data_IF_016247552524
#
_entry.id   IF_016247552524
#
_cell.length_a   1.000
_cell.length_b   1.000
_cell.length_c   1.000
_cell.angle_alpha   90.00
_cell.angle_beta   90.00
_cell.angle_gamma   90.00
#
_symmetry.space_group_name_H-M   'P 1'
#
loop_
_entity.id
_entity.type
_entity.pdbx_description
1 polymer ?
#
# COMPACT_ATOMS: atom_id res chain seq x y z
N UNK A 1 -7.70 0.78 15.23
CA UNK A 1 -8.70 -0.09 14.93
C UNK A 1 -7.52 -1.19 15.15
N UNK A 2 -6.21 -0.94 14.81
CA UNK A 2 -5.03 -2.32 14.89
C UNK A 2 -4.22 -2.00 15.89
N UNK A 3 -4.03 -0.48 16.12
CA UNK A 3 -2.89 -0.16 16.81
C UNK A 3 -3.17 -0.60 18.53
N UNK A 4 -2.37 -1.50 19.15
CA UNK A 4 -2.28 -1.77 20.52
C UNK A 4 -3.25 -3.69 20.41
N UNK A 5 -3.03 -4.01 19.26
CA UNK A 5 -3.70 -5.07 19.21
C UNK A 5 -2.95 -6.52 18.01
N UNK A 6 -2.08 -6.03 17.44
CA UNK A 6 -1.24 -6.68 16.44
C UNK A 6 0.05 -6.81 17.54
N UNK A 7 -0.09 -7.95 18.10
CA UNK A 7 1.22 -8.35 18.95
C UNK A 7 1.91 -10.15 18.86
N UNK A 8 2.83 -10.57 19.38
CA UNK A 8 2.97 -12.11 19.32
C UNK A 8 1.60 -12.87 19.95
N UNK A 9 1.85 -14.03 19.09
CA UNK A 9 0.86 -14.75 19.37
C UNK A 9 -0.63 -14.63 18.77
N UNK A 10 -0.64 -13.85 17.97
CA UNK A 10 -2.15 -13.45 17.16
C UNK A 10 -1.67 -14.09 15.83
N UNK A 11 -2.64 -14.59 14.82
CA UNK A 11 -2.08 -15.52 13.73
C UNK A 11 -2.99 -14.10 12.74
N UNK A 12 -2.45 -14.00 11.68
CA UNK A 12 -2.41 -13.15 10.21
C UNK A 12 -3.97 -13.01 10.01
N UNK A 13 -4.90 -14.25 10.25
CA UNK A 13 -6.06 -14.10 10.04
C UNK A 13 -7.05 -13.32 10.92
N UNK A 14 -6.80 -13.40 11.81
CA UNK A 14 -7.43 -12.30 13.06
C UNK A 14 -6.98 -10.91 12.39
N UNK A 15 -6.05 -10.34 12.17
CA UNK A 15 -5.74 -9.01 11.45
C UNK A 15 -6.53 -9.00 9.99
N UNK A 16 -6.55 -9.61 9.33
CA UNK A 16 -7.83 -9.91 8.44
C UNK A 16 -9.35 -9.69 8.94
N UNK A 17 -10.07 -10.53 9.96
CA UNK A 17 -11.00 -10.32 10.42
C UNK A 17 -11.78 -9.23 10.92
N UNK A 18 -10.76 -8.32 11.66
CA UNK A 18 -10.63 -7.29 12.59
C UNK A 18 -10.96 -5.91 11.36
N UNK A 19 -10.20 -6.13 10.27
CA UNK A 19 -9.77 -5.43 9.11
C UNK A 19 -11.36 -5.49 8.36
N UNK A 20 -11.88 -6.43 8.25
CA UNK A 20 -13.11 -6.37 7.93
C UNK A 20 -14.00 -6.45 8.31
N UNK A 21 -14.24 -6.47 9.63
CA UNK A 21 -15.65 -5.95 10.49
C UNK A 21 -15.58 -4.77 10.89
N UNK A 22 -14.32 -4.13 11.22
CA UNK A 22 -14.24 -2.40 11.49
C UNK A 22 -14.36 -1.75 10.04
N UNK A 23 -14.32 -2.31 8.69
CA UNK A 23 -14.55 -1.86 7.59
C UNK A 23 -16.30 -1.67 7.40
N UNK A 24 -16.43 -2.89 7.59
CA UNK A 24 -18.15 -3.03 7.08
C UNK A 24 -19.18 -2.61 8.60
N UNK A 25 -18.67 -2.28 9.79
CA UNK A 25 -19.01 -1.64 10.87
C UNK A 25 -19.48 -0.26 10.54
N UNK A 26 -18.43 0.41 9.69
CA UNK A 26 -18.56 1.99 9.01
C UNK A 26 -19.10 1.99 8.07
N UNK A 27 -19.82 1.27 7.54
CA UNK A 27 -20.41 1.31 5.90
C UNK A 27 -19.44 1.11 4.78
N UNK A 28 -18.44 0.60 5.12
CA UNK A 28 -17.80 0.20 3.88
C UNK A 28 -17.56 -1.04 3.96
N UNK A 29 -16.93 -1.30 2.44
CA UNK A 29 -16.32 -2.75 2.16
C UNK A 29 -15.10 -2.98 1.41
N UNK A 30 -14.20 -4.00 2.38
CA UNK A 30 -12.61 -4.11 1.78
C UNK A 30 -12.47 -4.35 -0.20
N UNK A 31 -12.03 -3.76 -0.37
CA UNK A 31 -11.90 -3.51 -1.64
C UNK A 31 -10.89 -5.15 -2.22
N UNK A 32 -9.92 -5.49 -1.59
CA UNK A 32 -9.46 -6.49 -1.82
C UNK A 32 -9.54 -8.21 -2.06
N UNK A 33 -11.30 -7.62 -1.32
CA UNK A 33 -11.51 -9.04 -1.71
C UNK A 33 -12.46 -9.46 -3.06
N UNK A 34 -12.44 -10.73 -3.77
CA UNK A 34 -12.43 -11.27 -4.94
C UNK A 34 -11.85 -10.61 -5.69
N UNK A 35 -10.72 -9.74 -5.79
CA UNK A 35 -10.01 -9.80 -6.70
C UNK A 35 -8.82 -10.48 -7.30
N UNK A 36 -8.64 -10.81 -8.68
CA UNK A 36 -8.13 -12.24 -8.76
C UNK A 36 -7.73 -13.40 -8.28
N UNK A 37 -8.63 -13.52 -7.41
CA UNK A 37 -8.85 -15.06 -6.99
C UNK A 37 -8.29 -14.91 -5.09
N UNK A 38 -7.89 -13.05 -4.74
CA UNK A 38 -7.34 -12.81 -3.45
C UNK A 38 -9.06 -12.84 -2.57
N UNK A 39 -9.39 -13.37 -1.64
CA UNK A 39 -10.10 -13.67 -1.03
C UNK A 39 -10.02 -13.03 0.47
N UNK A 40 -8.94 -12.38 0.83
CA UNK A 40 -8.79 -11.51 2.12
C UNK A 40 -8.79 -9.97 1.83
N UNK A 41 -9.36 -9.10 2.88
CA UNK A 41 -9.69 -8.32 3.22
C UNK A 41 -9.12 -7.06 3.66
N UNK A 42 -7.57 -7.69 3.56
CA UNK A 42 -6.43 -7.01 4.04
C UNK A 42 -4.94 -7.86 3.10
N UNK A 43 -4.11 -7.18 2.81
CA UNK A 43 -3.07 -7.47 2.96
C UNK A 43 -1.87 -7.87 4.74
N UNK A 44 -1.21 -8.99 4.59
CA UNK A 44 -0.21 -8.59 5.70
C UNK A 44 0.84 -9.63 5.39
N UNK A 45 2.08 -9.07 5.19
CA UNK A 45 3.22 -9.15 4.67
C UNK A 45 4.16 -9.01 5.55
N UNK A 46 4.70 -10.30 6.09
CA UNK A 46 5.65 -10.35 7.14
C UNK A 46 6.90 -10.35 7.18
N UNK A 47 7.98 -9.80 7.46
CA UNK A 47 9.59 -10.01 7.50
C UNK A 47 9.82 -9.90 5.98
N UNK A 48 10.34 -10.86 5.23
CA UNK A 48 10.91 -10.61 3.62
C UNK A 48 10.15 -10.59 2.56
N UNK A 49 8.28 -10.62 3.25
CA UNK A 49 7.27 -10.68 1.94
C UNK A 49 7.07 -9.26 1.85
N UNK A 50 7.76 -8.95 0.56
CA UNK A 50 7.04 -7.29 -0.06
C UNK A 50 6.05 -7.01 0.61
N UNK A 51 5.04 -7.47 -0.23
CA UNK A 51 3.61 -6.89 -0.28
C UNK A 51 2.43 -8.01 -0.79
N UNK A 52 1.62 -7.68 -0.76
CA UNK A 52 0.51 -9.02 -1.05
C UNK A 52 0.51 -10.38 -0.31
N UNK A 53 0.67 -10.17 0.86
CA UNK A 53 1.07 -11.19 1.81
C UNK A 53 -0.64 -11.84 1.90
N UNK A 54 -0.98 -13.12 1.50
CA UNK A 54 -2.45 -13.28 2.08
C UNK A 54 -2.48 -14.06 3.52
N UNK A 55 -3.07 -13.13 4.64
CA UNK A 55 -3.46 -13.56 5.70
C UNK A 55 -4.17 -14.69 5.96
N UNK A 56 -3.52 -15.95 6.66
CA UNK A 56 -3.53 -17.14 6.75
C UNK A 56 -3.10 -17.41 8.32
N UNK A 57 -2.99 -18.61 8.95
CA UNK A 57 -2.85 -19.47 10.12
C UNK A 57 -1.45 -19.04 11.00
N UNK A 58 -0.45 -18.23 9.75
CA UNK A 58 0.46 -17.72 10.56
C UNK A 58 0.52 -17.08 11.60
N UNK A 59 1.30 -17.37 12.33
CA UNK A 59 1.26 -16.85 14.16
C UNK A 59 2.36 -15.73 13.85
N UNK A 60 2.52 -14.63 14.50
CA UNK A 60 3.23 -13.49 14.68
C UNK A 60 4.01 -14.07 16.13
N UNK A 61 5.52 -13.93 15.38
CA UNK A 61 6.58 -13.91 16.82
C UNK A 61 7.26 -12.67 17.20
N UNK A 62 7.81 -12.69 18.46
CA UNK A 62 8.35 -11.51 18.44
C UNK A 62 9.70 -11.56 17.69
N UNK A 63 9.74 -10.00 17.30
CA UNK A 63 11.08 -9.79 16.51
C UNK A 63 10.40 -9.81 15.08
N UNK A 64 9.23 -10.44 14.82
CA UNK A 64 8.61 -9.91 13.83
C UNK A 64 8.76 -8.70 13.16
N UNK A 65 8.91 -8.24 11.85
CA UNK A 65 7.71 -6.64 11.65
C UNK A 65 7.03 -7.33 10.28
N UNK A 66 5.77 -6.56 10.89
CA UNK A 66 4.60 -6.58 9.49
C UNK A 66 4.26 -5.59 8.65
N UNK A 67 3.86 -5.72 7.05
CA UNK A 67 3.26 -4.12 6.68
C UNK A 67 1.93 -5.11 6.51
N UNK A 68 0.78 -3.96 7.40
CA UNK A 68 -0.64 -4.22 6.96
C UNK A 68 -1.38 -3.51 5.81
N UNK A 69 -1.54 -3.37 4.92
CA UNK A 69 -1.90 -3.12 3.82
C UNK A 69 -3.84 -3.56 3.27
N UNK A 70 -4.39 -1.73 3.90
CA UNK A 70 -6.19 -2.15 3.85
C UNK A 70 -6.82 -0.92 2.78
N UNK A 71 -7.45 -1.34 1.77
CA UNK A 71 -8.21 -0.44 0.74
C UNK A 71 -9.83 -0.50 0.86
N UNK A 72 -10.33 0.20 1.58
CA UNK A 72 -11.63 -0.15 2.26
C UNK A 72 -12.34 0.91 0.77
N UNK A 73 -13.63 0.84 0.86
CA UNK A 73 -14.54 0.98 -0.11
C UNK A 73 -15.54 1.65 0.47
N UNK A 74 -15.69 2.95 0.94
CA UNK A 74 -16.76 3.73 1.25
C UNK A 74 -17.17 4.66 0.11
N UNK A 75 -18.68 4.51 -0.25
CA UNK A 75 -19.46 5.73 -0.95
C UNK A 75 -19.03 5.71 -2.02
N UNK A 76 -18.57 4.41 -2.62
CA UNK A 76 -17.56 4.27 -3.90
C UNK A 76 -16.38 5.12 -4.25
N UNK A 77 -15.65 5.34 -2.95
CA UNK A 77 -14.32 5.88 -2.66
C UNK A 77 -13.45 5.03 -2.22
N UNK A 78 -12.30 4.64 -3.06
CA UNK A 78 -11.50 3.76 -2.34
C UNK A 78 -10.36 4.65 -1.08
N UNK A 79 -10.68 3.89 -0.26
CA UNK A 79 -8.79 4.83 0.62
C UNK A 79 -8.29 3.33 0.37
N UNK A 80 -6.70 3.58 -0.01
CA UNK A 80 -5.80 2.75 0.24
C UNK A 80 -4.64 3.14 0.99
N UNK A 81 -4.11 2.34 2.10
CA UNK A 81 -3.01 2.96 2.73
C UNK A 81 -2.65 1.33 3.64
N UNK A 82 -0.90 1.63 4.09
CA UNK A 82 -0.59 0.52 4.83
C UNK A 82 0.55 1.04 5.68
N UNK A 83 0.78 0.24 6.34
CA UNK A 83 1.64 0.42 7.63
C UNK A 83 2.83 -0.44 8.33
N UNK A 84 3.67 -0.72 8.64
CA UNK A 84 4.58 -1.18 9.52
C UNK A 84 4.66 -1.72 10.52
N UNK A 85 4.19 -2.48 11.29
CA UNK A 85 4.38 -2.70 12.54
C UNK A 85 5.57 -3.64 13.23
N UNK A 86 5.84 -3.41 14.78
CA UNK A 86 6.81 -4.29 15.07
C UNK A 86 6.48 -4.95 16.16
N UNK A 87 6.58 -6.17 15.96
CA UNK A 87 6.09 -7.43 17.22
C UNK A 87 7.19 -7.44 18.14
N UNK A 88 6.80 -6.59 19.77
CA UNK A 88 7.49 -6.90 20.18
C UNK A 88 8.91 -6.31 20.00
N UNK A 89 9.72 -6.82 20.70
CA UNK A 89 11.69 -6.49 20.52
C UNK A 89 12.36 -6.64 19.45
N UNK A 90 12.40 -6.15 18.02
CA UNK A 90 13.27 -6.00 17.06
C UNK A 90 14.63 -6.15 16.84
N UNK A 91 15.14 -6.08 15.72
CA UNK A 91 16.61 -5.78 15.77
C UNK A 91 16.49 -4.13 15.28
N UNK A 92 17.65 -3.46 15.22
CA UNK A 92 18.43 -2.35 15.07
C UNK A 92 18.25 -2.19 13.77
N UNK A 93 18.24 -3.65 12.82
CA UNK A 93 18.41 -3.03 11.01
C UNK A 93 16.89 -2.98 10.91
N UNK A 94 16.22 -3.52 11.67
CA UNK A 94 14.33 -3.87 11.07
C UNK A 94 13.93 -2.61 11.95
N UNK A 95 14.27 -2.29 12.87
CA UNK A 95 13.74 -0.61 12.82
C UNK A 95 14.87 0.51 12.07
N UNK A 96 16.04 0.66 11.96
CA UNK A 96 15.81 1.21 10.71
C UNK A 96 15.66 1.31 9.16
N UNK A 97 15.24 0.02 9.18
CA UNK A 97 15.24 -0.04 7.50
C UNK A 97 13.34 0.68 7.66
N UNK A 98 12.40 0.37 8.49
CA UNK A 98 11.18 0.93 9.07
C UNK A 98 11.15 2.04 8.83
N UNK A 99 12.56 2.92 9.93
CA UNK A 99 12.09 4.07 9.77
C UNK A 99 12.55 4.93 8.45
N UNK A 100 14.05 4.36 7.78
CA UNK A 100 14.10 4.87 6.85
C UNK A 100 12.82 5.04 5.52
N UNK A 101 12.35 3.74 5.48
CA UNK A 101 11.00 3.92 4.53
C UNK A 101 10.09 4.63 4.25
N UNK A 102 9.97 4.94 6.46
CA UNK A 102 8.88 6.21 6.46
C UNK A 102 9.74 7.69 5.77
N UNK A 103 10.32 7.90 6.40
CA UNK A 103 11.47 8.98 5.16
C UNK A 103 11.23 9.11 4.21
N UNK A 104 11.44 8.24 3.19
CA UNK A 104 11.05 7.73 1.82
C UNK A 104 9.94 8.08 1.52
N UNK A 105 9.06 7.81 1.97
CA UNK A 105 7.48 7.87 1.65
C UNK A 105 7.29 9.38 1.95
N UNK A 106 7.65 10.15 3.11
CA UNK A 106 7.56 11.69 3.51
C UNK A 106 8.21 12.29 2.31
N UNK A 107 9.78 12.36 2.60
CA UNK A 107 10.10 12.84 0.74
C UNK A 107 9.80 12.92 -1.32
N UNK A 108 9.34 11.75 -0.78
CA UNK A 108 7.77 11.47 -1.86
C UNK A 108 7.04 12.09 -2.00
N UNK A 109 6.68 12.44 -0.88
CA UNK A 109 5.10 13.21 -0.82
C UNK A 109 5.36 14.75 -1.05
N UNK A 110 6.62 15.30 0.04
CA UNK A 110 6.91 16.50 -0.34
C UNK A 110 7.69 17.08 -2.16
N UNK A 111 7.52 16.02 -2.60
CA UNK A 111 7.61 16.53 -4.47
C UNK A 111 6.73 16.20 -5.07
N UNK A 112 5.32 16.22 -4.01
CA UNK A 112 4.11 16.63 -4.97
C UNK A 112 3.88 17.44 -5.36
N UNK A 113 4.46 18.30 -6.23
CA UNK A 113 3.63 19.52 -6.50
C UNK A 113 3.54 19.44 -8.50
N UNK A 114 2.97 20.63 -8.73
CA UNK A 114 2.57 21.25 -9.59
C UNK A 114 4.16 21.41 -10.80
N UNK A 115 4.20 20.79 -11.68
CA UNK A 115 5.80 20.88 -12.73
C UNK A 115 6.23 19.98 -12.64
N UNK A 116 6.20 19.01 -11.17
CA UNK A 116 7.01 17.44 -10.78
C UNK A 116 6.02 16.30 -11.81
N UNK A 117 6.83 15.45 -12.32
CA UNK A 117 6.73 14.17 -12.30
C UNK A 117 6.14 12.51 -11.31
N UNK A 118 5.50 12.21 -11.71
CA UNK A 118 6.25 10.42 -11.09
C UNK A 118 7.33 10.16 -10.75
N UNK A 119 8.02 10.23 -11.98
CA UNK A 119 9.53 10.55 -12.10
C UNK A 119 10.12 10.72 -10.98
N UNK A 120 10.53 12.28 -10.70
CA UNK A 120 10.71 12.66 -9.89
C UNK A 120 10.47 12.24 -8.41
N UNK A 121 10.01 11.66 -8.07
CA UNK A 121 9.15 11.00 -7.07
C UNK A 121 9.61 9.73 -6.47
N UNK A 122 10.13 8.97 -7.18
CA UNK A 122 11.13 8.13 -7.84
C UNK A 122 12.74 8.14 -7.58
N UNK A 123 13.19 9.17 -8.04
CA UNK A 123 14.12 9.85 -8.05
C UNK A 123 14.53 9.86 -6.97
N UNK A 124 13.92 10.45 -5.95
CA UNK A 124 14.09 11.08 -4.62
C UNK A 124 14.08 10.15 -3.46
N UNK A 125 12.89 9.10 -3.53
CA UNK A 125 13.07 8.35 -2.53
C UNK A 125 14.38 7.31 -3.08
N UNK A 126 14.64 6.52 -4.52
CA UNK A 126 15.83 5.97 -4.95
C UNK A 126 16.91 6.61 -4.29
N UNK A 127 17.47 7.87 -4.66
CA UNK A 127 18.76 8.61 -3.99
C UNK A 127 18.59 8.25 -2.32
N UNK A 128 17.88 8.42 -1.69
CA UNK A 128 17.93 8.25 -0.17
C UNK A 128 17.88 6.58 -0.05
N UNK A 129 17.34 5.96 -0.57
CA UNK A 129 17.29 4.73 0.17
C UNK A 129 18.73 4.21 -0.80
N UNK A 130 19.13 4.51 -1.62
CA UNK A 130 20.66 4.07 -2.23
C UNK A 130 21.16 4.64 -1.44
N UNK A 131 21.60 6.13 -0.79
CA UNK A 131 22.86 6.42 -0.15
C UNK A 131 22.92 5.55 1.33
N UNK A 132 21.92 5.03 1.58
CA UNK A 132 21.66 4.09 2.90
C UNK A 132 22.43 2.72 2.80
N UNK A 133 22.40 2.28 1.57
CA UNK A 133 23.09 0.99 1.10
C UNK A 133 21.18 0.06 1.02
N UNK A 134 20.33 0.35 1.02
CA UNK A 134 19.23 0.18 0.62
C UNK A 134 19.03 0.18 -0.87
N UNK A 135 18.16 -0.90 -1.33
CA UNK A 135 17.58 -1.02 -2.91
C UNK A 135 15.90 -0.83 -2.82
N UNK A 136 15.52 -0.49 -3.59
CA UNK A 136 14.13 0.19 -4.45
C UNK A 136 13.54 -1.14 -5.18
N UNK A 137 12.03 -1.57 -4.73
CA UNK A 137 11.68 -2.55 -5.67
C UNK A 137 11.17 -2.19 -6.82
N UNK A 138 11.50 -2.45 -8.03
CA UNK A 138 11.08 -2.06 -9.27
C UNK A 138 9.57 -2.57 -9.89
N UNK A 139 9.20 -3.60 -9.48
CA UNK A 139 8.26 -4.42 -9.96
C UNK A 139 6.63 -4.07 -9.27
N UNK A 140 6.94 -3.02 -8.45
CA UNK A 140 5.79 -2.32 -7.78
C UNK A 140 5.72 -1.12 -7.92
N UNK A 141 4.37 -0.20 -8.26
CA UNK A 141 4.54 1.32 -7.92
C UNK A 141 3.29 1.32 -6.84
N UNK A 142 3.27 2.54 -7.01
CA UNK A 142 2.11 2.95 -6.59
C UNK A 142 0.63 3.11 -7.29
N UNK A 143 -0.66 2.64 -7.41
CA UNK A 143 -1.18 2.82 -8.10
C UNK A 143 -2.55 3.97 -7.85
N UNK A 144 -2.98 4.23 -8.70
CA UNK A 144 -4.16 5.35 -8.85
C UNK A 144 -5.59 5.19 -8.52
N UNK A 145 -5.95 5.19 -7.44
CA UNK A 145 -7.38 5.06 -7.36
C UNK A 145 -8.21 6.25 -8.09
N UNK A 146 -9.41 5.85 -8.87
CA UNK A 146 -10.24 6.73 -9.62
C UNK A 146 -11.23 7.27 -8.51
N UNK A 147 -11.72 8.58 -8.87
CA UNK A 147 -13.08 8.76 -8.68
C UNK A 147 -13.86 8.28 -9.44
N UNK A 148 -15.23 7.86 -9.19
CA UNK A 148 -16.50 7.76 -9.68
C UNK A 148 -17.41 8.36 -9.17
N UNK A 149 -18.09 9.19 -9.35
CA UNK A 149 -19.50 9.61 -8.83
C UNK A 149 -20.83 8.51 -9.23
N UNK A 150 -21.33 7.86 -8.31
CA UNK A 150 -22.14 7.36 -8.61
C UNK A 150 -23.53 7.80 -8.64
N UNK A 151 -24.11 8.04 -10.59
CA UNK A 151 -24.47 8.91 -10.53
C UNK A 151 -24.35 9.35 -12.20
N UNK A 152 -23.85 9.19 -12.89
CA UNK A 152 -23.24 9.72 -14.08
C UNK A 152 -23.84 8.09 -15.22
N UNK A 153 -24.29 8.69 -16.01
CA UNK A 153 -25.11 7.57 -17.07
C UNK A 153 -23.99 7.06 -18.11
N UNK A 154 -23.61 5.36 -18.21
CA UNK A 154 -23.05 4.97 -18.83
C UNK A 154 -22.52 5.62 -20.47
N UNK A 155 -21.65 5.97 -20.79
CA UNK A 155 -21.08 6.16 -21.99
C UNK A 155 -20.71 7.45 -22.84
N UNK A 156 -19.41 7.78 -22.12
CA UNK A 156 -19.07 8.42 -23.30
C UNK A 156 -16.98 7.98 -23.68
N UNK A 157 -16.50 7.53 -24.45
CA UNK A 157 -15.66 7.40 -24.60
C UNK A 157 -14.83 8.53 -24.68
N UNK A 158 -14.30 9.15 -23.88
CA UNK A 158 -13.24 10.20 -24.01
C UNK A 158 -11.77 10.05 -24.34
N UNK A 159 -11.32 10.21 -25.57
CA UNK A 159 -10.29 9.96 -26.54
C UNK A 159 -8.79 9.92 -25.25
N UNK A 160 -8.01 8.74 -25.28
CA UNK A 160 -6.79 8.65 -24.81
C UNK A 160 -6.21 9.00 -25.97
N UNK A 161 -5.47 9.97 -25.11
CA UNK A 161 -3.95 10.46 -26.44
C UNK A 161 -2.98 9.66 -25.83
N UNK A 162 -2.42 8.20 -25.71
CA UNK A 162 -1.13 7.86 -25.36
C UNK A 162 -0.15 8.66 -26.01
N UNK A 163 0.59 9.04 -25.42
CA UNK A 163 2.41 9.57 -24.75
C UNK A 163 3.10 8.20 -24.46
N UNK A 164 4.29 7.78 -25.23
CA UNK A 164 4.97 6.94 -24.50
C UNK A 164 6.10 8.08 -23.80
N UNK A 165 7.01 7.66 -22.65
CA UNK A 165 8.14 7.88 -21.77
C UNK A 165 9.10 6.82 -22.99
N UNK A 166 10.66 7.98 -22.56
CA UNK A 166 11.76 7.38 -23.25
C UNK A 166 11.93 5.83 -23.24
N UNK A 167 11.69 5.45 -21.71
CA UNK A 167 11.67 3.96 -21.07
C UNK A 167 10.45 2.86 -21.24
N UNK A 168 9.62 3.42 -22.21
CA UNK A 168 8.43 2.45 -22.69
C UNK A 168 7.40 2.01 -21.85
N UNK A 169 7.55 3.05 -20.96
CA UNK A 169 6.28 3.19 -19.72
C UNK A 169 5.13 3.70 -20.55
N UNK A 170 3.53 3.35 -20.58
CA UNK A 170 2.74 4.22 -21.05
C UNK A 170 1.93 4.99 -20.01
N UNK A 171 2.46 6.03 -20.26
CA UNK A 171 1.30 6.96 -18.87
C UNK A 171 0.50 7.77 -19.57
N UNK A 172 -0.93 7.68 -19.12
CA UNK A 172 -2.01 8.50 -19.81
C UNK A 172 -1.93 9.84 -18.71
N UNK A 173 -2.09 10.89 -19.52
CA UNK A 173 -2.04 12.39 -18.79
C UNK A 173 -3.42 12.32 -19.50
N UNK A 174 -4.08 13.13 -18.44
CA UNK A 174 -5.47 14.13 -18.79
C UNK A 174 -5.47 15.15 -17.97
N UNK A 175 -5.98 16.19 -18.59
CA UNK A 175 -6.34 17.70 -17.98
C UNK A 175 -7.68 17.30 -17.43
#
# INVERSE_FOLDING_TARGET
MLDGRIEAGIATKDIDRWVYEYTCDHGGYPATLNVKGFNKSCCTSINNVICHGIPDDTVLEDGDIINVDVTPILDGYFGDTSRMFVIGETSQEALKLIEETKACLYLGIDVVKPGNTIGDIGYTIQQHAESLGYSVVRELCGSRHRFGVLGSPAGSPLRQKKRRSPNGAEYGVYY
#
